data_IF_400842162679
#
_entry.id   IF_400842162679
#
_cell.length_a   1.000
_cell.length_b   1.000
_cell.length_c   1.000
_cell.angle_alpha   90.00
_cell.angle_beta   90.00
_cell.angle_gamma   90.00
#
_symmetry.space_group_name_H-M   'P 1'
#
loop_
_entity.id
_entity.type
_entity.pdbx_description
1 polymer ?
#
# COMPACT_ATOMS: atom_id res chain seq x y z
N UNK A 1 -32.45 -67.04 -39.64
CA UNK A 1 -31.17 -65.65 -39.22
C UNK A 1 -31.71 -64.70 -39.53
N UNK A 2 -30.79 -64.48 -37.73
CA UNK A 2 -31.23 -62.90 -37.54
C UNK A 2 -30.67 -61.94 -37.89
N UNK A 3 -30.39 -60.45 -38.21
CA UNK A 3 -29.34 -59.76 -38.13
C UNK A 3 -30.46 -58.58 -36.62
N UNK A 4 -29.21 -58.03 -36.05
CA UNK A 4 -29.19 -56.96 -34.93
C UNK A 4 -29.35 -56.08 -35.17
N UNK A 5 -30.29 -55.40 -34.03
CA UNK A 5 -31.04 -53.86 -34.28
C UNK A 5 -29.49 -53.03 -34.01
N UNK A 6 -29.44 -51.88 -34.45
CA UNK A 6 -27.92 -51.10 -34.02
C UNK A 6 -28.89 -50.03 -33.37
N UNK A 7 -28.87 -49.94 -32.07
CA UNK A 7 -29.11 -48.52 -31.67
C UNK A 7 -28.40 -47.58 -31.35
N UNK A 8 -28.34 -46.44 -32.18
CA UNK A 8 -28.23 -44.95 -31.67
C UNK A 8 -28.32 -44.31 -30.90
N UNK A 9 -26.85 -44.32 -29.94
CA UNK A 9 -27.21 -43.41 -28.77
C UNK A 9 -26.99 -41.83 -29.22
N UNK A 10 -27.86 -41.35 -28.55
CA UNK A 10 -28.16 -39.57 -28.59
C UNK A 10 -26.99 -38.99 -28.76
N UNK A 11 -26.52 -37.82 -29.22
CA UNK A 11 -25.68 -36.91 -28.92
C UNK A 11 -26.03 -36.15 -27.54
N UNK A 12 -24.53 -35.97 -27.25
CA UNK A 12 -23.90 -35.21 -25.85
C UNK A 12 -24.78 -34.09 -25.72
N UNK A 13 -25.19 -33.86 -25.26
CA UNK A 13 -26.12 -32.41 -24.40
C UNK A 13 -24.36 -31.30 -23.93
N UNK A 14 -23.67 -30.62 -25.07
CA UNK A 14 -22.90 -29.58 -24.67
C UNK A 14 -23.21 -29.08 -23.73
N UNK A 15 -22.42 -28.94 -21.99
CA UNK A 15 -22.65 -28.45 -20.96
C UNK A 15 -22.24 -27.14 -21.26
N UNK A 16 -23.57 -26.52 -20.23
CA UNK A 16 -23.64 -24.80 -20.78
C UNK A 16 -23.23 -24.49 -19.30
N UNK A 17 -22.93 -25.24 -18.32
CA UNK A 17 -22.02 -25.19 -17.14
C UNK A 17 -20.79 -23.95 -16.80
N UNK A 18 -19.78 -23.93 -18.04
CA UNK A 18 -18.69 -24.04 -17.93
C UNK A 18 -18.51 -21.88 -17.86
N UNK A 19 -19.53 -21.27 -18.59
CA UNK A 19 -19.40 -20.00 -18.19
C UNK A 19 -19.98 -19.17 -17.26
N UNK A 20 -21.08 -19.97 -16.44
CA UNK A 20 -21.15 -19.25 -15.01
C UNK A 20 -20.16 -19.56 -14.07
N UNK A 21 -19.36 -20.87 -14.11
CA UNK A 21 -18.61 -21.17 -13.12
C UNK A 21 -17.97 -20.16 -13.36
N UNK A 22 -16.94 -19.58 -14.30
CA UNK A 22 -15.94 -18.73 -14.74
C UNK A 22 -16.34 -17.71 -14.41
N UNK A 23 -17.41 -17.01 -14.36
CA UNK A 23 -17.83 -15.81 -14.08
C UNK A 23 -18.01 -15.87 -12.61
N UNK A 24 -18.39 -16.47 -11.86
CA UNK A 24 -18.59 -16.73 -10.43
C UNK A 24 -16.99 -16.98 -10.25
N UNK A 25 -16.44 -17.43 -10.52
CA UNK A 25 -14.80 -17.25 -10.08
C UNK A 25 -14.01 -16.14 -9.96
N UNK A 26 -14.56 -15.65 -11.69
CA UNK A 26 -13.67 -13.98 -11.84
C UNK A 26 -14.75 -13.29 -10.34
N UNK A 27 -16.34 -13.53 -10.20
CA UNK A 27 -16.28 -12.09 -9.15
C UNK A 27 -16.03 -12.74 -7.84
N UNK A 28 -16.06 -13.97 -7.39
CA UNK A 28 -15.41 -14.65 -6.09
C UNK A 28 -13.51 -14.04 -5.91
N UNK A 29 -12.78 -14.30 -7.22
CA UNK A 29 -11.68 -13.52 -7.22
C UNK A 29 -11.48 -11.72 -7.44
N UNK A 30 -12.44 -11.04 -8.14
CA UNK A 30 -12.45 -10.16 -7.74
C UNK A 30 -12.86 -9.16 -5.39
N UNK A 31 -13.40 -9.71 -4.86
CA UNK A 31 -13.71 -10.56 -3.49
C UNK A 31 -12.20 -11.10 -2.94
N UNK A 32 -11.23 -10.76 -3.60
CA UNK A 32 -10.24 -11.47 -2.46
C UNK A 32 -9.93 -10.33 -1.86
N UNK A 33 -9.76 -11.43 -0.32
CA UNK A 33 -9.64 -10.46 0.48
C UNK A 33 -7.50 -10.25 0.95
N UNK A 34 -7.92 -9.19 0.85
CA UNK A 34 -6.40 -8.81 0.79
C UNK A 34 -5.77 -8.85 1.82
N UNK A 35 -4.90 -10.21 1.70
CA UNK A 35 -3.81 -10.56 2.29
C UNK A 35 -2.84 -10.08 2.61
N UNK A 36 -2.56 -9.15 3.68
CA UNK A 36 -1.25 -8.67 3.67
C UNK A 36 -0.75 -9.45 4.89
N UNK A 37 0.62 -9.98 4.92
CA UNK A 37 1.40 -10.70 6.37
C UNK A 37 1.69 -9.07 7.15
N UNK A 38 1.89 -9.15 8.46
CA UNK A 38 2.50 -8.36 9.36
C UNK A 38 3.93 -8.34 8.86
N UNK A 39 4.66 -7.36 9.08
CA UNK A 39 5.71 -7.22 9.46
C UNK A 39 6.97 -7.13 7.56
N UNK A 40 5.87 -6.63 6.52
CA UNK A 40 6.15 -6.15 5.40
C UNK A 40 6.74 -4.76 5.86
N UNK A 41 8.00 -4.69 5.54
CA UNK A 41 8.31 -3.24 5.88
C UNK A 41 9.11 -2.45 4.54
N UNK A 42 9.90 -1.12 4.47
CA UNK A 42 10.20 -0.61 3.72
C UNK A 42 10.52 0.38 4.22
N UNK A 43 12.31 0.91 3.50
CA UNK A 43 12.87 2.12 3.31
C UNK A 43 12.59 3.32 2.29
N UNK A 44 12.65 4.42 3.06
CA UNK A 44 12.75 5.70 2.24
C UNK A 44 14.36 6.60 2.19
N UNK A 45 14.66 6.62 1.68
CA UNK A 45 16.07 7.86 1.59
C UNK A 45 15.66 9.57 0.76
N UNK A 46 16.21 10.31 1.98
CA UNK A 46 16.42 11.76 1.02
C UNK A 46 17.83 12.20 1.82
N UNK A 47 18.67 13.32 1.29
CA UNK A 47 19.04 14.18 1.37
C UNK A 47 18.29 15.89 1.94
N UNK A 48 18.92 15.91 2.81
CA UNK A 48 18.02 17.54 3.59
C UNK A 48 19.07 18.28 2.65
N UNK A 49 18.51 19.28 1.66
CA UNK A 49 18.58 20.58 0.57
C UNK A 49 17.49 21.37 0.86
N UNK A 50 17.58 22.45 0.07
CA UNK A 50 17.16 23.89 0.24
C UNK A 50 15.49 23.69 0.42
N UNK A 51 15.07 22.46 -0.93
CA UNK A 51 14.27 22.21 -1.11
C UNK A 51 13.24 21.68 -0.37
N UNK A 52 13.42 21.05 1.17
CA UNK A 52 12.90 20.02 2.15
C UNK A 52 12.75 20.34 3.47
N UNK A 53 13.85 21.86 3.52
CA UNK A 53 13.83 22.43 5.08
C UNK A 53 12.46 23.17 5.79
N UNK A 54 12.22 23.38 6.68
CA UNK A 54 11.14 24.42 7.23
C UNK A 54 10.81 25.48 6.27
N UNK A 55 11.85 26.12 6.58
CA UNK A 55 11.70 27.23 5.91
C UNK A 55 11.01 27.66 4.71
N UNK A 56 11.41 26.54 3.56
CA UNK A 56 11.03 26.39 2.33
C UNK A 56 9.59 26.03 2.54
N UNK A 57 9.72 24.51 3.42
CA UNK A 57 8.09 23.96 3.67
C UNK A 57 7.46 24.99 3.95
N UNK A 58 6.90 25.85 4.83
CA UNK A 58 6.72 27.11 5.83
C UNK A 58 6.47 26.37 6.50
N UNK A 59 6.52 25.34 6.94
CA UNK A 59 6.45 25.01 8.59
C UNK A 59 7.58 25.24 9.38
N UNK A 60 8.09 26.46 9.25
CA UNK A 60 9.16 26.91 10.32
C UNK A 60 10.09 27.98 9.67
N UNK A 61 10.76 28.94 10.27
CA UNK A 61 12.02 29.90 9.60
C UNK A 61 12.97 29.28 9.21
N UNK A 62 13.98 28.22 9.58
CA UNK A 62 15.29 27.88 9.74
C UNK A 62 15.09 26.67 8.70
N UNK A 63 16.41 26.73 8.55
CA UNK A 63 17.45 25.60 7.26
C UNK A 63 17.63 24.07 7.57
N UNK A 64 16.42 23.44 8.41
CA UNK A 64 16.70 22.43 8.98
C UNK A 64 15.55 21.36 8.47
N UNK A 65 15.49 20.16 8.44
CA UNK A 65 15.14 19.24 8.16
C UNK A 65 13.43 19.08 8.48
N UNK A 66 12.40 19.81 7.35
CA UNK A 66 11.35 19.63 8.11
C UNK A 66 10.11 18.72 8.56
N UNK A 67 9.50 18.95 9.45
CA UNK A 67 8.45 18.00 9.31
C UNK A 67 7.91 17.32 8.94
N UNK A 68 7.16 18.00 8.02
CA UNK A 68 6.27 17.58 7.07
C UNK A 68 7.06 17.17 5.80
N UNK A 69 8.45 17.20 5.43
CA UNK A 69 8.85 16.75 5.03
C UNK A 69 9.50 15.00 5.28
N UNK A 70 9.85 14.92 6.93
CA UNK A 70 9.79 13.41 7.70
C UNK A 70 9.04 12.82 7.13
N UNK A 71 7.25 13.29 7.07
CA UNK A 71 6.28 12.48 7.47
C UNK A 71 5.79 12.40 6.43
N UNK A 72 6.13 13.02 4.90
CA UNK A 72 6.11 12.77 3.61
C UNK A 72 6.97 11.21 3.33
N UNK A 73 8.65 11.69 4.01
CA UNK A 73 9.14 10.32 3.75
C UNK A 73 8.87 8.85 4.54
N UNK A 74 8.32 8.88 5.44
CA UNK A 74 7.77 8.18 6.01
C UNK A 74 6.15 7.05 5.42
N UNK A 75 5.63 8.43 4.95
CA UNK A 75 4.36 7.65 4.13
C UNK A 75 4.72 6.90 2.81
N UNK A 76 6.01 7.92 2.40
CA UNK A 76 6.39 7.02 0.87
C UNK A 76 6.77 5.64 1.27
N UNK A 77 8.02 5.18 2.71
CA UNK A 77 7.95 4.34 3.40
C UNK A 77 7.00 3.23 3.27
N UNK A 78 5.72 3.55 3.80
CA UNK A 78 4.62 3.11 3.66
C UNK A 78 3.92 2.38 3.04
N UNK A 79 3.84 3.03 1.78
CA UNK A 79 3.31 2.65 1.10
C UNK A 79 4.31 1.76 -0.15
N UNK A 80 4.99 2.40 0.18
CA UNK A 80 6.43 0.96 -0.77
C UNK A 80 6.27 -0.55 0.05
N UNK A 81 6.24 -0.69 1.27
CA UNK A 81 6.37 -1.88 2.24
C UNK A 81 5.23 -2.50 1.43
N UNK A 82 3.76 -1.98 0.94
CA UNK A 82 2.77 -3.44 0.69
C UNK A 82 2.25 -3.21 -0.82
N UNK A 83 3.19 -2.22 -1.74
CA UNK A 83 2.64 -2.24 -2.91
C UNK A 83 2.64 -3.50 -3.87
N UNK A 84 3.87 -4.28 -3.71
CA UNK A 84 3.78 -5.72 -4.19
C UNK A 84 3.02 -6.81 -3.63
N UNK A 85 2.15 -6.41 -2.58
CA UNK A 85 1.66 -7.50 -2.08
C UNK A 85 0.04 -7.41 -2.50
N UNK A 86 -0.49 -6.01 -2.80
CA UNK A 86 -1.65 -5.48 -3.20
C UNK A 86 -2.31 -5.63 -4.53
N UNK A 87 -3.54 -5.98 -4.67
CA UNK A 87 -3.85 -6.37 -6.11
C UNK A 87 -4.12 -5.40 -7.11
N UNK A 88 -3.54 -5.69 -7.76
CA UNK A 88 -3.37 -4.61 -9.12
C UNK A 88 -4.81 -3.91 -9.36
N UNK A 89 -4.69 -2.73 -9.39
CA UNK A 89 -5.44 -1.37 -9.33
C UNK A 89 -5.63 -0.84 -7.89
N UNK A 90 -4.81 -1.55 -7.19
CA UNK A 90 -5.42 -0.62 -6.00
C UNK A 90 -3.98 -0.03 -5.13
N UNK A 91 -4.52 1.10 -4.44
CA UNK A 91 -3.02 1.54 -3.63
C UNK A 91 -3.58 1.76 -2.22
N UNK A 92 -2.69 2.40 -1.83
CA UNK A 92 -3.23 2.97 -0.08
C UNK A 92 -3.28 4.42 -0.39
N UNK A 93 -3.92 5.22 0.97
CA UNK A 93 -4.00 6.50 0.95
C UNK A 93 -3.81 6.27 2.35
N UNK A 94 -3.06 7.62 2.81
CA UNK A 94 -2.64 8.09 4.19
C UNK A 94 -4.15 9.03 4.87
N UNK A 95 -4.41 8.45 6.14
CA UNK A 95 -5.30 8.56 7.29
C UNK A 95 -4.84 9.51 8.26
N UNK A 96 -3.77 8.96 8.73
CA UNK A 96 -3.56 9.33 10.26
C UNK A 96 -1.88 9.19 10.56
N UNK A 97 -1.36 10.32 10.94
CA UNK A 97 0.09 9.94 10.99
C UNK A 97 0.15 10.94 12.94
N UNK A 98 0.94 10.31 13.95
CA UNK A 98 0.78 10.81 14.73
C UNK A 98 2.16 9.94 14.93
N UNK A 99 3.40 11.46 15.50
CA UNK A 99 4.57 10.96 14.94
C UNK A 99 5.35 12.11 15.93
N UNK A 100 6.77 11.77 16.17
CA UNK A 100 7.30 13.02 17.16
C UNK A 100 8.79 13.34 16.17
N UNK A 101 9.21 14.49 15.88
CA UNK A 101 10.08 14.98 15.48
C UNK A 101 11.48 15.52 16.64
N UNK A 102 12.00 14.85 16.94
CA UNK A 102 12.75 14.99 18.51
C UNK A 102 14.22 15.35 18.17
N UNK A 103 15.16 15.42 16.79
CA UNK A 103 16.12 16.06 16.73
C UNK A 103 16.26 16.40 15.24
N UNK A 104 16.55 17.84 15.17
CA UNK A 104 17.10 18.62 13.79
C UNK A 104 17.96 17.75 12.67
N UNK A 105 18.32 17.68 12.24
CA UNK A 105 19.22 17.88 11.04
C UNK A 105 18.73 19.03 9.77
N UNK A 106 20.71 19.26 9.94
CA UNK A 106 20.90 20.19 8.53
C UNK A 106 21.10 19.80 7.03
N UNK A 107 21.43 20.74 6.60
CA UNK A 107 21.83 20.57 5.16
C UNK A 107 22.74 19.34 4.92
N UNK A 108 23.00 18.64 3.58
CA UNK A 108 23.23 17.73 3.59
C UNK A 108 23.40 16.09 4.48
N UNK A 109 22.43 16.26 5.42
CA UNK A 109 22.15 14.92 6.00
C UNK A 109 21.28 13.98 5.28
N UNK A 110 22.18 12.96 5.09
CA UNK A 110 21.33 11.30 4.88
C UNK A 110 19.73 11.29 6.04
N UNK A 111 18.68 11.07 5.35
CA UNK A 111 18.02 10.44 6.23
C UNK A 111 17.01 9.65 5.55
N UNK A 112 16.84 8.08 6.49
CA UNK A 112 16.68 6.79 5.92
C UNK A 112 15.39 7.00 7.22
N UNK A 113 13.60 7.26 6.29
CA UNK A 113 12.87 6.60 6.85
C UNK A 113 12.95 5.37 6.53
N UNK A 114 12.08 4.14 8.06
CA UNK A 114 11.42 2.93 7.65
C UNK A 114 9.90 2.66 8.70
N UNK A 115 9.21 2.12 7.98
CA UNK A 115 7.99 1.77 7.90
C UNK A 115 7.58 0.13 8.30
N UNK A 116 6.82 -0.39 8.94
CA UNK A 116 6.73 -1.76 9.10
C UNK A 116 5.13 -1.74 9.49
N UNK A 117 4.46 -2.70 8.62
CA UNK A 117 3.31 -3.11 9.01
C UNK A 117 2.87 -3.94 10.06
N UNK A 118 2.23 -3.41 11.29
CA UNK A 118 1.64 -3.93 12.72
C UNK A 118 0.63 -4.46 12.81
N UNK A 119 -0.77 -3.97 11.74
CA UNK A 119 -1.73 -4.40 11.86
C UNK A 119 -2.67 -4.19 10.56
N UNK A 120 -3.48 -5.64 10.41
CA UNK A 120 -4.10 -5.26 9.06
C UNK A 120 -5.80 -5.71 9.44
N UNK A 121 -6.58 -4.69 9.43
CA UNK A 121 -7.74 -5.01 9.60
C UNK A 121 -8.74 -4.28 8.68
N UNK A 122 -9.44 -5.45 7.82
CA UNK A 122 -9.72 -5.30 6.19
C UNK A 122 -8.73 -4.24 5.94
N UNK A 123 -9.66 -3.08 5.23
CA UNK A 123 -8.82 -2.68 4.24
C UNK A 123 -7.53 -1.22 5.50
N UNK A 124 -7.45 -1.22 6.27
CA UNK A 124 -7.10 -0.17 7.63
C UNK A 124 -5.79 -0.87 7.68
N UNK A 125 -4.71 0.02 7.19
CA UNK A 125 -3.42 -0.83 7.81
C UNK A 125 -2.83 0.13 8.72
N UNK A 126 -2.17 -0.34 10.13
CA UNK A 126 -1.26 0.55 10.70
C UNK A 126 0.22 -0.01 10.58
N UNK A 127 1.00 0.96 10.08
CA UNK A 127 2.11 0.65 10.49
C UNK A 127 3.12 1.72 11.53
N UNK A 128 4.35 0.96 12.41
CA UNK A 128 5.42 1.69 12.94
C UNK A 128 6.08 2.25 11.90
N UNK A 129 6.19 3.71 12.23
CA UNK A 129 7.34 4.42 11.39
C UNK A 129 8.31 5.04 12.02
N UNK A 130 9.63 5.10 11.34
CA UNK A 130 10.89 5.90 12.15
C UNK A 130 11.46 6.75 11.11
N UNK A 131 12.22 7.50 11.64
CA UNK A 131 13.34 8.59 10.80
C UNK A 131 14.56 7.97 11.46
N UNK A 132 15.62 8.20 10.78
CA UNK A 132 17.11 8.34 11.34
C UNK A 132 17.63 9.29 10.92
N UNK A 133 18.95 9.93 11.15
CA UNK A 133 20.06 10.41 10.26
C UNK A 133 21.53 9.59 10.47
N UNK A 134 22.74 10.03 10.18
CA UNK A 134 23.61 9.12 10.53
C UNK A 134 24.30 8.93 12.54
N UNK A 135 23.43 9.70 13.33
CA UNK A 135 23.75 10.35 13.99
C UNK A 135 22.73 9.59 15.11
N UNK A 136 21.54 8.67 14.39
CA UNK A 136 20.47 8.17 15.27
C UNK A 136 19.02 8.89 14.82
N UNK A 137 17.62 8.13 15.87
CA UNK A 137 16.81 8.65 15.52
C UNK A 137 16.67 10.17 15.70
N UNK A 138 15.48 10.51 14.35
CA UNK A 138 14.91 11.66 14.74
C UNK A 138 13.64 11.66 14.59
N UNK A 139 12.93 11.01 14.66
CA UNK A 139 11.06 10.57 14.78
C UNK A 139 10.74 9.28 14.62
N UNK A 140 9.95 8.62 15.14
CA UNK A 140 9.17 7.65 15.46
C UNK A 140 7.86 7.99 15.63
N UNK A 141 6.93 6.98 14.91
CA UNK A 141 5.56 6.77 15.73
C UNK A 141 4.60 5.73 14.76
N UNK A 142 3.79 6.23 14.78
CA UNK A 142 2.57 5.56 14.29
C UNK A 142 1.69 6.09 12.45
N UNK A 143 1.14 5.50 11.90
CA UNK A 143 0.75 5.97 10.41
C UNK A 143 -0.27 4.73 10.09
N UNK A 144 -1.16 5.56 9.96
CA UNK A 144 -2.79 4.40 9.54
C UNK A 144 -2.76 5.02 8.02
N UNK A 145 -2.85 3.84 7.31
CA UNK A 145 -3.49 4.02 6.28
C UNK A 145 -4.47 3.21 5.51
N UNK A 146 -5.10 3.86 4.21
CA UNK A 146 -6.36 2.67 3.92
C UNK A 146 -6.15 1.93 2.09
N UNK A 147 -6.39 0.85 2.24
CA UNK A 147 -6.76 0.40 1.05
C UNK A 147 -7.67 0.70 -0.18
N UNK A 148 -7.49 1.10 -1.37
CA UNK A 148 -8.29 1.85 -1.91
C UNK A 148 -8.41 1.20 -3.71
N UNK A 149 -9.54 0.99 -4.27
CA UNK A 149 -8.95 1.29 -5.42
C UNK A 149 -9.30 2.33 -6.11
N UNK A 150 -8.12 2.46 -7.18
CA UNK A 150 -7.91 3.61 -7.77
C UNK A 150 -8.29 4.88 -8.85
N UNK A 151 -9.19 3.35 -9.14
CA UNK A 151 -10.56 4.14 -9.73
C UNK A 151 -11.57 4.98 -9.06
N UNK A 152 -12.19 4.09 -8.69
CA UNK A 152 -12.93 4.89 -7.97
C UNK A 152 -13.07 5.33 -6.76
N UNK A 153 -11.29 5.79 -6.31
CA UNK A 153 -11.06 6.34 -5.23
C UNK A 153 -11.09 7.88 -6.24
N UNK A 154 -10.57 7.76 -6.97
CA UNK A 154 -10.27 9.18 -8.40
C UNK A 154 -11.72 9.61 -8.48
N UNK A 155 -12.17 9.03 -8.76
CA UNK A 155 -14.08 9.23 -9.73
C UNK A 155 -14.72 10.09 -8.60
N UNK A 156 -14.24 9.52 -7.58
CA UNK A 156 -14.94 10.99 -5.82
C UNK A 156 -14.42 11.98 -5.77
N UNK A 157 -12.91 12.37 -5.95
CA UNK A 157 -12.42 13.38 -5.97
C UNK A 157 -12.45 14.39 -7.34
N UNK A 158 -13.56 15.69 -6.81
CA UNK A 158 -13.51 16.20 -7.97
C UNK A 158 -13.36 17.23 -8.14
#
# INVERSE_FOLDING_TARGET
TNPAAGRSSPPYAACTATANVIIYRINVLRKMDIILEKGLSAQSRTTVTAANTAATMGSGDLGVFATPSMVALMEHAAMTAVAAALPEGSSTVGAEMNVTHIKPSGLGAEITATAVLTGVEGRKLTFNVGARDAEGMIGEGVHVRYVVDREKFMAKVR
#
